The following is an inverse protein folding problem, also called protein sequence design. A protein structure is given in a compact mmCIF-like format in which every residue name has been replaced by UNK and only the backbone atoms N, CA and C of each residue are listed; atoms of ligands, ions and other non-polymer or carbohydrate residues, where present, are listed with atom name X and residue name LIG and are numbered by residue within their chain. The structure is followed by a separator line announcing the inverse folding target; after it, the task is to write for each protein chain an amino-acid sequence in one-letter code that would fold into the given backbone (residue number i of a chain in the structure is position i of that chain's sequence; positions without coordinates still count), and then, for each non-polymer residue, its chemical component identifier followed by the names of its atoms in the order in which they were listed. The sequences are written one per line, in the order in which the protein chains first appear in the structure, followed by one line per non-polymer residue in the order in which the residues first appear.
data_IF_770536374106
#
_entry.id   IF_770536374106
#
_cell.length_a   1.000
_cell.length_b   1.000
_cell.length_c   1.000
_cell.angle_alpha   90.00
_cell.angle_beta   90.00
_cell.angle_gamma   90.00
#
_symmetry.space_group_name_H-M   'P 1'
#
loop_
_entity.id
_entity.type
_entity.pdbx_description
1 polymer ?
#
# COMPACT_ATOMS: atom_id res chain seq x y z
N UNK A 1 11.96 27.22 24.74
CA UNK A 1 10.99 27.45 24.04
C UNK A 1 10.72 28.29 22.98
N UNK A 2 10.03 27.08 21.42
CA UNK A 2 10.13 28.13 20.54
C UNK A 2 9.04 27.17 19.60
N UNK A 3 7.88 27.01 19.57
CA UNK A 3 7.07 26.16 18.40
C UNK A 3 6.90 27.29 17.25
N UNK A 4 7.50 26.21 16.13
CA UNK A 4 7.45 26.09 15.07
C UNK A 4 5.67 26.09 14.32
N UNK A 5 4.70 26.77 14.89
CA UNK A 5 3.39 26.34 14.15
C UNK A 5 3.54 26.51 12.65
N UNK A 6 3.44 25.27 12.09
CA UNK A 6 3.58 25.14 10.53
C UNK A 6 2.10 25.40 9.51
N UNK A 7 2.02 26.81 9.58
CA UNK A 7 0.95 27.23 8.89
C UNK A 7 0.37 26.29 7.72
N UNK A 8 -0.45 25.42 7.87
CA UNK A 8 -1.07 24.76 6.84
C UNK A 8 -2.13 25.31 6.19
N UNK A 9 -1.87 26.16 4.70
CA UNK A 9 -2.58 27.20 3.76
C UNK A 9 -3.76 25.64 3.58
N UNK A 10 -4.87 26.02 4.05
CA UNK A 10 -5.97 24.61 3.12
C UNK A 10 -6.55 25.13 2.06
N UNK A 11 -5.97 23.86 1.31
CA UNK A 11 -6.82 23.89 -0.55
C UNK A 11 -8.14 22.83 -0.82
N UNK A 12 -9.04 22.69 -0.51
CA UNK A 12 -10.06 22.19 -1.36
C UNK A 12 -10.04 20.31 -1.20
N UNK A 13 -10.73 20.13 -0.40
CA UNK A 13 -11.30 18.93 -0.22
C UNK A 13 -11.08 17.63 -0.54
N UNK A 14 -9.57 17.73 0.20
CA UNK A 14 -8.65 16.41 -0.12
C UNK A 14 -9.41 15.36 0.92
N UNK A 15 -10.03 14.67 0.23
CA UNK A 15 -10.90 13.15 1.34
C UNK A 15 -9.59 12.29 1.39
N UNK A 16 -9.56 12.75 3.02
CA UNK A 16 -8.53 12.11 3.25
C UNK A 16 -8.25 10.69 3.16
N UNK A 17 -7.68 9.57 2.59
CA UNK A 17 -7.60 8.26 2.40
C UNK A 17 -7.39 7.44 3.78
N UNK A 18 -8.79 7.06 3.98
CA UNK A 18 -8.59 6.03 5.10
C UNK A 18 -7.21 5.15 5.24
N UNK A 19 -6.49 5.43 6.09
CA UNK A 19 -5.03 4.25 6.43
C UNK A 19 -5.79 3.76 8.10
N UNK A 20 -5.55 2.31 7.85
CA UNK A 20 -5.44 1.78 9.01
C UNK A 20 -4.39 0.84 9.63
N UNK A 21 -3.35 1.10 10.80
CA UNK A 21 -2.24 0.31 10.80
C UNK A 21 -3.15 -0.53 11.88
N UNK A 22 -2.63 -1.87 12.10
CA UNK A 22 -3.00 -3.15 12.84
C UNK A 22 -1.88 -3.91 13.02
N UNK A 23 -1.30 -4.47 14.20
CA UNK A 23 -0.28 -5.17 14.31
C UNK A 23 1.28 -4.73 13.57
N UNK A 24 1.20 -3.52 13.54
CA UNK A 24 2.48 -3.12 12.49
C UNK A 24 1.98 -3.17 10.63
N UNK A 25 0.99 -3.85 9.74
CA UNK A 25 0.44 -4.04 9.10
C UNK A 25 -0.55 -2.45 8.91
N UNK A 26 0.05 -1.83 8.41
CA UNK A 26 -0.64 -0.92 7.11
C UNK A 26 -1.43 -1.39 5.67
N UNK A 27 -3.07 -1.01 6.31
CA UNK A 27 -3.97 -1.07 5.09
C UNK A 27 -3.96 0.30 5.06
N UNK A 28 -4.28 0.61 3.54
CA UNK A 28 -4.58 1.71 2.93
C UNK A 28 -6.52 1.56 1.91
N UNK A 29 -6.85 2.89 1.78
CA UNK A 29 -8.04 2.35 1.47
C UNK A 29 -8.07 3.35 0.34
N UNK A 30 -8.82 2.59 -0.83
CA UNK A 30 -9.46 3.39 -1.82
C UNK A 30 -9.97 4.62 -1.70
N UNK A 31 -10.22 5.56 -2.87
CA UNK A 31 -10.93 7.26 -2.31
C UNK A 31 -12.23 7.04 -1.97
N UNK A 32 -12.97 5.42 -2.08
CA UNK A 32 -14.28 5.20 -1.82
C UNK A 32 -14.41 4.94 -0.61
N UNK A 33 -13.34 4.54 0.47
CA UNK A 33 -13.48 4.11 1.69
C UNK A 33 -13.84 2.66 2.24
N UNK A 34 -14.37 1.97 1.28
CA UNK A 34 -14.81 0.65 1.10
C UNK A 34 -13.78 -0.79 0.53
N UNK A 35 -12.99 -0.06 -0.20
CA UNK A 35 -12.43 -0.57 -0.54
C UNK A 35 -10.60 -1.23 -0.25
N UNK A 36 -9.68 -1.92 0.15
CA UNK A 36 -8.20 -1.80 0.19
C UNK A 36 -7.70 -1.46 -0.87
N UNK A 37 -7.03 -0.59 -0.78
CA UNK A 37 -5.83 0.02 -2.09
C UNK A 37 -4.81 -0.94 -1.93
N UNK A 38 -3.84 -1.49 -0.75
CA UNK A 38 -2.87 -1.97 -0.27
C UNK A 38 -2.77 -2.28 1.04
N UNK A 39 -1.50 -3.39 0.76
CA UNK A 39 -2.12 -4.08 2.72
C UNK A 39 -0.20 -4.39 2.41
N UNK A 40 0.16 -4.43 3.83
CA UNK A 40 1.68 -4.54 4.17
C UNK A 40 2.15 -4.33 5.29
N UNK A 41 3.17 -4.76 5.87
CA UNK A 41 3.37 -4.34 6.67
C UNK A 41 5.17 -3.07 6.54
N UNK A 42 4.97 -2.50 7.58
CA UNK A 42 5.61 -1.00 7.62
C UNK A 42 6.89 -1.18 8.44
N UNK A 43 7.76 -1.27 8.89
CA UNK A 43 8.56 -1.30 10.08
C UNK A 43 9.54 -0.06 9.57
N UNK A 44 9.41 0.67 11.00
CA UNK A 44 9.28 2.72 10.59
C UNK A 44 9.00 2.91 9.43
N UNK A 45 10.43 3.63 8.42
CA UNK A 45 9.68 4.54 7.56
C UNK A 45 9.87 3.49 5.93
N UNK A 46 9.99 2.00 6.85
CA UNK A 46 10.32 1.34 5.44
C UNK A 46 9.32 -0.14 5.18
N UNK A 47 8.73 -0.65 3.87
CA UNK A 47 7.91 -1.80 3.53
C UNK A 47 9.06 -2.77 3.68
N UNK A 48 8.44 -3.57 4.64
CA UNK A 48 8.51 -5.11 4.63
C UNK A 48 8.03 -6.03 4.73
N UNK A 49 8.39 -7.09 3.82
CA UNK A 49 7.49 -8.82 4.21
C UNK A 49 6.64 -8.50 3.12
N UNK A 50 5.44 -9.64 3.42
CA UNK A 50 4.10 -9.47 1.98
C UNK A 50 3.64 -8.25 1.92
N UNK A 51 3.23 -7.81 0.37
CA UNK A 51 2.17 -6.40 0.24
C UNK A 51 1.41 -6.90 -0.81
N UNK A 52 0.00 -6.67 -0.85
CA UNK A 52 -1.07 -6.52 -1.68
C UNK A 52 -1.30 -5.79 -1.91
N UNK A 53 -1.73 -5.63 -3.39
CA UNK A 53 -2.39 -4.43 -3.90
C UNK A 53 -3.73 -5.04 -4.57
N UNK A 54 -4.79 -3.91 -4.53
CA UNK A 54 -6.38 -4.19 -4.57
C UNK A 54 -6.77 -3.17 -5.68
N UNK A 55 -7.42 -3.58 -6.65
CA UNK A 55 -8.75 -2.99 -7.16
C UNK A 55 -9.65 -2.40 -6.53
N UNK A 56 -10.31 -1.54 -7.26
CA UNK A 56 -11.13 -0.65 -6.61
C UNK A 56 -12.55 -1.43 -6.56
N UNK A 57 -13.26 -2.54 -7.31
CA UNK A 57 -13.55 -3.84 -7.38
C UNK A 57 -12.78 -5.03 -6.04
N UNK A 58 -12.28 -4.68 -5.91
CA UNK A 58 -11.96 -5.80 -4.23
C UNK A 58 -10.63 -6.81 -5.26
N UNK A 59 -10.37 -6.87 -6.36
CA UNK A 59 -9.65 -8.13 -6.92
C UNK A 59 -8.38 -7.79 -6.59
N UNK A 60 -7.77 -8.76 -6.47
CA UNK A 60 -6.56 -8.71 -6.33
C UNK A 60 -5.66 -8.22 -8.08
N UNK A 61 -4.50 -6.85 -7.78
CA UNK A 61 -3.79 -6.39 -8.46
C UNK A 61 -2.39 -6.86 -8.70
N UNK A 62 -1.78 -7.03 -7.69
CA UNK A 62 -0.44 -7.73 -7.69
C UNK A 62 -0.36 -7.60 -6.05
N UNK A 63 0.63 -8.65 -5.79
CA UNK A 63 1.50 -9.09 -4.85
C UNK A 63 3.19 -9.62 -4.95
N UNK A 64 3.47 -9.17 -3.78
CA UNK A 64 4.91 -9.73 -3.49
C UNK A 64 5.63 -9.05 -2.34
N UNK A 65 7.22 -9.36 -2.21
CA UNK A 65 8.09 -8.86 -1.12
C UNK A 65 8.78 -7.53 -0.93
N UNK A 66 8.45 -7.33 -0.04
CA UNK A 66 9.81 -6.01 0.26
C UNK A 66 10.70 -6.71 1.66
N UNK A 67 12.00 -6.01 1.23
CA UNK A 67 13.05 -6.04 2.29
C UNK A 67 13.58 -4.60 1.95
N UNK A 68 13.96 -4.45 3.02
CA UNK A 68 14.27 -2.68 3.74
C UNK A 68 13.83 -2.01 2.38
N UNK A 69 12.92 -1.71 2.42
CA UNK A 69 11.99 -0.87 1.25
C UNK A 69 12.08 -1.33 -0.30
N UNK A 70 13.19 -2.42 -0.51
CA UNK A 70 13.51 -2.73 -2.01
C UNK A 70 12.26 -4.12 -2.65
N UNK A 71 12.08 -4.10 -3.38
CA UNK A 71 11.08 -5.08 -4.03
C UNK A 71 11.64 -6.62 -4.32
N UNK A 72 11.81 -7.62 -3.41
CA UNK A 72 12.17 -8.81 -3.54
C UNK A 72 11.44 -10.33 -4.04
N UNK A 73 12.45 -10.96 -4.70
CA UNK A 73 11.38 -12.45 -4.79
C UNK A 73 10.46 -12.40 -5.56
N UNK A 74 9.70 -12.87 -5.86
CA UNK A 74 8.60 -13.34 -6.35
C UNK A 74 7.72 -12.44 -6.55
N UNK A 75 7.45 -11.31 -7.59
CA UNK A 75 5.65 -10.58 -7.90
C UNK A 75 5.36 -11.33 -8.64
N UNK A 76 3.95 -11.52 -8.05
CA UNK A 76 2.66 -11.38 -9.04
C UNK A 76 1.62 -10.62 -9.74
N UNK A 77 1.29 -10.85 -11.00
CA UNK A 77 0.77 -9.54 -11.39
C UNK A 77 -0.88 -10.48 -11.51
N UNK A 78 -2.02 -9.83 -11.68
CA UNK A 78 -3.17 -10.81 -11.48
C UNK A 78 -4.00 -9.69 -12.42
N UNK A 79 -5.00 -10.29 -13.07
CA UNK A 79 -5.73 -10.10 -14.41
C UNK A 79 -7.16 -9.56 -13.83
N UNK A 80 -7.99 -9.28 -14.09
CA UNK A 80 -9.07 -8.45 -14.12
C UNK A 80 -9.95 -9.57 -12.87
N UNK A 81 -9.74 -10.48 -13.22
CA UNK A 81 -10.64 -12.13 -12.26
C UNK A 81 -10.05 -12.17 -11.23
N UNK A 82 -8.58 -11.89 -11.00
CA UNK A 82 -7.84 -12.20 -10.20
C UNK A 82 -7.00 -13.16 -9.95
N UNK A 83 -6.83 -13.92 -11.35
CA UNK A 83 -6.30 -14.77 -11.97
C UNK A 83 -4.26 -14.61 -11.71
N UNK A 84 -3.35 -15.34 -11.98
CA UNK A 84 -2.19 -15.13 -11.98
C UNK A 84 -2.08 -14.63 -13.56
N UNK A 85 -1.21 -13.38 -14.06
CA UNK A 85 -1.51 -13.05 -15.59
C UNK A 85 -0.14 -13.35 -15.43
N UNK A 86 0.83 -12.41 -14.14
CA UNK A 86 2.17 -12.21 -14.99
C UNK A 86 3.42 -12.71 -13.98
N UNK A 87 3.84 -13.49 -13.79
CA UNK A 87 5.32 -13.51 -12.31
C UNK A 87 6.34 -13.16 -13.11
N UNK A 88 7.08 -12.32 -11.92
CA UNK A 88 8.18 -11.26 -12.60
C UNK A 88 8.87 -11.92 -11.36
N UNK A 89 10.44 -12.07 -11.27
CA UNK A 89 11.15 -12.77 -10.42
C UNK A 89 12.27 -11.30 -9.90
N UNK A 90 12.31 -10.93 -8.45
CA UNK A 90 13.05 -9.82 -8.49
C UNK A 90 14.11 -9.93 -7.24
N UNK A 91 14.59 -11.27 -7.54
CA UNK A 91 16.29 -11.80 -6.81
C UNK A 91 16.81 -10.79 -6.97
N UNK A 92 18.07 -10.28 -6.02
CA UNK A 92 19.25 -9.50 -6.08
C UNK A 92 20.12 -10.21 -6.69
#
# INVERSE_FOLDING_TARGET
MENKQCDIIQTKDVKEKKLEVIDGFTIKYHANGKTIWSKGKMIGDQTEGYWEWYRANGTIKRSGYFENGEPVGEWITYDSKGEKYKTTNRDK
#
